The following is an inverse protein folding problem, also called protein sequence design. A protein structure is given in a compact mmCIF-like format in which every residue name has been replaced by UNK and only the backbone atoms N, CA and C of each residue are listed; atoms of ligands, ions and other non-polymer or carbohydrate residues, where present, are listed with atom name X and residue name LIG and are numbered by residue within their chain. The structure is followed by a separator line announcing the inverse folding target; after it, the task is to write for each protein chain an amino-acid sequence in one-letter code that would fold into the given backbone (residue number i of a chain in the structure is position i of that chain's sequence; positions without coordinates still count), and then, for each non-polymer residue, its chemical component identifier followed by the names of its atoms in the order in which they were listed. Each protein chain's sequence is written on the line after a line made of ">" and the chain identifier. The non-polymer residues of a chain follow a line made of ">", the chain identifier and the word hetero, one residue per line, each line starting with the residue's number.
data_IF_270924603517
#
_entry.id   IF_270924603517
#
_cell.length_a   1.000
_cell.length_b   1.000
_cell.length_c   1.000
_cell.angle_alpha   90.00
_cell.angle_beta   90.00
_cell.angle_gamma   90.00
#
_symmetry.space_group_name_H-M   'P 1'
#
loop_
_entity.id
_entity.type
_entity.pdbx_description
1 polymer ?
#
# COMPACT_ATOMS: atom_id res chain seq x y z
N UNK A 1 -1.67 14.00 6.68
CA UNK A 1 -1.69 15.31 7.87
C UNK A 1 -1.50 16.76 6.84
N UNK A 2 -0.12 16.77 6.66
CA UNK A 2 0.65 17.91 6.03
C UNK A 2 0.04 18.22 5.00
N UNK A 3 -0.52 17.91 3.99
CA UNK A 3 -0.90 18.13 2.89
C UNK A 3 -2.64 18.84 2.89
N UNK A 4 -3.31 18.09 3.56
CA UNK A 4 -4.53 18.45 4.42
C UNK A 4 -4.62 20.17 5.00
N UNK A 5 -3.55 20.12 5.94
CA UNK A 5 -3.21 21.64 6.10
C UNK A 5 -3.40 22.44 5.90
N UNK A 6 -2.48 22.20 4.25
CA UNK A 6 -2.66 23.34 3.34
C UNK A 6 -3.84 23.46 2.70
N UNK A 7 -5.43 22.87 2.57
CA UNK A 7 -6.59 23.31 2.12
C UNK A 7 -6.99 24.51 2.64
N UNK A 8 -7.27 25.42 2.11
CA UNK A 8 -7.64 27.01 2.66
C UNK A 8 -9.52 26.23 3.30
N UNK A 9 -10.14 25.04 3.00
CA UNK A 9 -11.24 24.92 3.73
C UNK A 9 -11.33 23.84 4.89
N UNK A 10 -9.51 23.36 5.25
CA UNK A 10 -9.48 22.85 6.32
C UNK A 10 -9.01 23.62 7.52
N UNK A 11 -9.69 23.58 8.79
CA UNK A 11 -9.77 24.82 9.83
C UNK A 11 -8.62 23.85 10.61
N UNK A 12 -8.83 22.32 10.86
CA UNK A 12 -7.76 21.83 12.03
C UNK A 12 -7.83 20.37 11.41
N UNK A 13 -6.74 19.47 11.33
CA UNK A 13 -6.32 18.26 11.16
C UNK A 13 -6.23 17.73 12.24
N UNK A 14 -6.70 16.93 13.00
CA UNK A 14 -6.52 15.65 14.02
C UNK A 14 -5.72 14.31 13.61
N UNK A 15 -4.66 14.27 13.93
CA UNK A 15 -3.88 13.09 13.85
C UNK A 15 -3.56 12.13 14.93
N UNK A 16 -4.29 11.12 15.01
CA UNK A 16 -4.37 9.97 16.10
C UNK A 16 -3.29 8.57 15.66
N UNK A 17 -2.30 8.18 16.48
CA UNK A 17 -1.96 9.15 17.20
C UNK A 17 -1.46 10.11 17.20
N UNK A 18 -0.64 10.60 16.01
CA UNK A 18 0.26 11.46 15.31
C UNK A 18 1.73 10.96 15.68
N UNK A 19 2.65 11.74 15.87
CA UNK A 19 4.27 12.20 15.96
C UNK A 19 4.74 13.37 16.50
N UNK A 20 5.68 13.78 16.43
CA UNK A 20 6.35 14.49 16.73
C UNK A 20 6.75 15.50 15.93
N UNK A 21 6.17 15.38 14.44
CA UNK A 21 6.57 16.37 13.22
C UNK A 21 4.74 16.56 13.11
N UNK A 22 4.30 16.12 13.57
CA UNK A 22 2.76 16.69 13.04
C UNK A 22 2.47 16.91 14.20
N UNK A 23 2.84 17.23 15.59
CA UNK A 23 2.95 17.74 16.69
C UNK A 23 3.10 19.51 17.02
N UNK A 24 4.24 19.73 15.63
CA UNK A 24 4.29 21.39 15.96
C UNK A 24 3.84 21.78 14.58
N UNK A 25 3.43 20.87 13.69
CA UNK A 25 2.90 22.06 12.07
C UNK A 25 1.67 22.40 12.45
N UNK A 26 1.41 23.88 11.40
CA UNK A 26 0.21 24.40 11.57
C UNK A 26 -0.45 23.68 11.00
N UNK A 27 -2.24 24.28 12.43
CA UNK A 27 -3.31 23.04 11.89
C UNK A 27 -3.35 21.93 12.25
N UNK A 28 -2.28 21.16 12.54
CA UNK A 28 -2.11 19.65 13.21
C UNK A 28 -2.62 19.69 14.60
N UNK A 29 -3.47 18.68 15.04
CA UNK A 29 -3.47 18.61 16.51
C UNK A 29 -3.24 16.45 16.40
N UNK A 30 -2.46 16.37 17.17
CA UNK A 30 -2.16 14.75 18.00
C UNK A 30 -3.23 14.85 18.70
N UNK A 31 -3.92 13.25 18.72
CA UNK A 31 -5.02 12.69 19.78
C UNK A 31 -4.25 11.89 19.87
N UNK A 32 -4.41 11.66 21.43
CA UNK A 32 -3.61 10.18 22.18
C UNK A 32 -5.04 9.02 21.99
N UNK A 33 -5.23 8.56 20.73
CA UNK A 33 -6.48 7.54 20.38
C UNK A 33 -5.38 6.32 19.45
N UNK A 34 -5.62 4.76 20.41
CA UNK A 34 -4.81 4.10 19.30
C UNK A 34 -6.04 3.94 18.49
N UNK A 35 -5.58 4.01 16.92
CA UNK A 35 -5.61 3.80 15.50
C UNK A 35 -6.85 2.42 15.51
N UNK A 36 -6.21 1.47 16.29
CA UNK A 36 -7.40 0.32 16.26
C UNK A 36 -8.76 0.20 17.49
N UNK A 37 -8.86 1.49 17.97
CA UNK A 37 -9.81 1.78 18.66
C UNK A 37 -10.95 2.28 18.17
N UNK A 38 -11.89 2.06 17.53
CA UNK A 38 -12.58 2.66 16.74
C UNK A 38 -13.92 3.35 17.53
N UNK A 39 -13.91 2.58 18.42
CA UNK A 39 -15.40 3.15 18.93
C UNK A 39 -14.46 4.52 19.80
N UNK A 40 -13.20 4.88 20.39
CA UNK A 40 -12.73 6.42 20.72
C UNK A 40 -12.72 6.93 19.43
N UNK A 41 -12.20 6.75 18.22
CA UNK A 41 -12.19 7.75 17.50
C UNK A 41 -13.59 7.83 16.70
N UNK A 42 -14.58 6.85 16.38
CA UNK A 42 -15.79 7.24 15.86
C UNK A 42 -16.23 8.40 17.47
N UNK A 43 -16.11 8.32 18.53
CA UNK A 43 -16.54 9.39 19.55
C UNK A 43 -15.85 10.51 19.39
N UNK A 44 -15.02 10.59 19.34
CA UNK A 44 -13.60 12.01 19.00
C UNK A 44 -14.38 12.60 17.57
N UNK A 45 -14.53 11.62 16.89
CA UNK A 45 -14.77 12.35 15.28
C UNK A 45 -16.49 13.33 15.53
N UNK A 46 -17.45 12.59 16.03
CA UNK A 46 -18.47 12.84 16.65
C UNK A 46 -18.68 14.36 17.35
N UNK A 47 -17.64 14.11 18.79
CA UNK A 47 -17.84 15.10 19.35
C UNK A 47 -16.77 16.24 19.35
N UNK A 48 -16.34 16.33 17.93
CA UNK A 48 -15.26 17.35 17.34
C UNK A 48 -16.19 17.69 15.58
N UNK A 49 -17.11 17.31 15.25
CA UNK A 49 -17.94 17.39 14.47
C UNK A 49 -16.92 17.30 13.25
N UNK A 50 -15.81 16.11 13.28
CA UNK A 50 -15.07 15.70 11.99
C UNK A 50 -15.75 15.15 10.60
N UNK A 51 -15.66 16.06 9.80
CA UNK A 51 -16.16 15.92 8.35
C UNK A 51 -15.78 14.97 7.26
N UNK A 52 -14.55 14.58 7.35
CA UNK A 52 -14.05 13.30 6.44
C UNK A 52 -12.81 12.87 7.82
N UNK A 53 -12.70 11.80 7.71
CA UNK A 53 -11.26 10.63 8.25
C UNK A 53 -10.66 9.64 7.22
N UNK A 54 -9.47 10.14 7.21
CA UNK A 54 -8.70 9.28 6.14
C UNK A 54 -7.81 8.50 7.05
N UNK A 55 -7.93 7.55 6.68
CA UNK A 55 -7.16 6.51 7.09
C UNK A 55 -5.85 5.93 6.39
N UNK A 56 -4.80 5.75 7.11
CA UNK A 56 -3.14 5.74 6.70
C UNK A 56 -3.10 4.93 6.65
N UNK A 57 -2.71 3.38 8.15
CA UNK A 57 -2.14 2.11 8.23
C UNK A 57 -3.03 1.39 7.76
N UNK A 58 -2.69 0.53 7.29
CA UNK A 58 -3.36 -1.04 7.00
C UNK A 58 -4.41 -2.16 8.00
N UNK A 59 -3.40 -2.19 9.37
CA UNK A 59 -4.20 -2.46 10.18
C UNK A 59 -5.49 -2.32 10.69
N UNK A 60 -6.23 -0.83 10.66
CA UNK A 60 -7.63 -0.71 10.85
C UNK A 60 -8.44 -0.80 9.32
N UNK A 61 -7.85 -0.82 8.27
CA UNK A 61 -8.35 -0.71 7.07
C UNK A 61 -9.36 -2.59 7.04
N UNK A 62 -7.81 -3.35 7.24
CA UNK A 62 -8.30 -4.76 7.42
C UNK A 62 -8.90 -5.03 8.28
N UNK A 63 -9.07 -4.57 9.59
CA UNK A 63 -10.23 -4.95 10.33
C UNK A 63 -11.47 -4.10 10.44
N UNK A 64 -12.00 -3.34 9.80
CA UNK A 64 -12.75 -2.69 8.86
C UNK A 64 -13.36 -1.35 9.93
N UNK A 65 -12.59 -0.20 10.01
CA UNK A 65 -12.87 0.82 10.49
C UNK A 65 -13.60 1.14 9.84
N UNK A 66 -14.01 1.34 8.29
CA UNK A 66 -15.13 2.01 7.20
C UNK A 66 -16.19 1.52 8.21
N UNK A 67 -16.76 0.03 7.88
CA UNK A 67 -18.08 0.05 8.95
C UNK A 67 -17.97 0.09 9.90
N UNK A 68 -17.25 0.48 11.20
CA UNK A 68 -17.47 1.04 12.16
C UNK A 68 -17.72 2.50 11.85
N UNK A 69 -16.89 3.38 11.32
CA UNK A 69 -17.73 5.14 10.88
C UNK A 69 -19.04 5.35 10.98
N UNK A 70 -19.47 4.28 9.40
CA UNK A 70 -20.46 4.04 8.55
C UNK A 70 -21.79 4.39 9.40
N UNK A 71 -21.40 2.98 10.41
CA UNK A 71 -22.51 2.48 11.72
C UNK A 71 -22.57 4.10 12.22
N UNK A 72 -22.04 4.76 12.79
CA UNK A 72 -22.55 6.27 13.25
C UNK A 72 -22.97 7.59 12.05
N UNK A 73 -22.85 7.16 10.63
CA UNK A 73 -22.90 8.31 9.74
C UNK A 73 -21.50 8.93 9.10
N UNK A 74 -20.62 8.44 9.79
CA UNK A 74 -19.18 9.38 10.20
C UNK A 74 -18.88 9.38 8.42
N UNK A 75 -17.85 10.52 7.68
CA UNK A 75 -17.48 9.66 6.31
C UNK A 75 -16.29 9.86 6.82
N UNK A 76 -15.72 8.23 6.36
CA UNK A 76 -14.42 7.86 6.63
C UNK A 76 -13.65 7.16 4.89
N UNK A 77 -13.04 7.65 4.62
CA UNK A 77 -12.38 7.04 3.03
C UNK A 77 -11.33 6.13 3.20
N UNK A 78 -11.38 4.93 3.17
CA UNK A 78 -11.28 4.05 3.64
C UNK A 78 -12.19 2.54 2.60
N UNK A 79 -11.66 1.76 2.15
CA UNK A 79 -12.03 0.79 1.71
C UNK A 79 -12.77 -0.32 2.83
N UNK A 80 -13.64 -0.78 2.40
CA UNK A 80 -14.24 -1.72 3.40
C UNK A 80 -13.26 -3.14 3.84
N UNK A 81 -13.66 -3.71 4.68
CA UNK A 81 -12.67 -4.72 5.19
C UNK A 81 -13.00 -5.90 3.90
N UNK A 82 -13.68 -6.10 2.95
CA UNK A 82 -13.24 -7.02 1.81
C UNK A 82 -12.46 -6.80 1.17
N UNK A 83 -12.47 -5.58 0.55
CA UNK A 83 -11.59 -5.13 -0.20
C UNK A 83 -10.42 -4.83 0.21
N UNK A 84 -10.23 -4.20 1.68
CA UNK A 84 -9.02 -4.76 2.63
C UNK A 84 -8.14 -5.98 2.22
N UNK A 85 -8.75 -7.13 1.80
CA UNK A 85 -8.25 -8.32 1.74
C UNK A 85 -6.95 -8.25 0.51
N UNK A 86 -7.01 -7.57 -0.57
CA UNK A 86 -6.20 -7.32 -1.38
C UNK A 86 -4.91 -6.86 -1.06
N UNK A 87 -4.72 -5.99 0.35
CA UNK A 87 -3.52 -5.88 1.03
C UNK A 87 -3.26 -6.83 2.17
N UNK A 88 -4.42 -7.33 2.87
CA UNK A 88 -4.45 -8.22 4.33
C UNK A 88 -4.20 -9.45 3.84
N UNK A 89 -4.15 -10.09 2.53
CA UNK A 89 -3.91 -11.61 2.48
C UNK A 89 -3.36 -11.56 1.03
N UNK A 90 -2.23 -12.18 1.04
CA UNK A 90 -1.78 -12.67 -0.29
C UNK A 90 -2.10 -13.38 -1.30
N UNK A 91 -2.71 -14.38 -0.68
CA UNK A 91 -3.27 -15.57 -1.22
C UNK A 91 -4.96 -14.85 -2.30
N UNK A 92 -5.43 -14.53 -1.42
CA UNK A 92 -6.60 -13.58 -1.84
C UNK A 92 -6.06 -12.58 -3.09
N UNK A 93 -5.49 -11.63 -2.50
CA UNK A 93 -4.60 -10.98 -3.60
C UNK A 93 -4.74 -11.48 -5.04
N UNK A 94 -3.98 -12.75 -5.22
CA UNK A 94 -3.04 -13.89 -6.11
C UNK A 94 -4.42 -14.68 -6.73
N UNK A 95 -5.21 -14.68 -6.10
CA UNK A 95 -6.22 -15.69 -6.45
C UNK A 95 -7.15 -14.85 -7.10
N UNK A 96 -7.35 -13.28 -6.70
CA UNK A 96 -7.80 -12.55 -6.93
C UNK A 96 -7.70 -11.90 -8.50
N UNK A 97 -6.49 -11.88 -8.74
CA UNK A 97 -5.57 -11.35 -9.76
C UNK A 97 -6.37 -12.17 -10.78
N UNK A 98 -5.79 -14.23 -10.53
CA UNK A 98 -5.85 -14.52 -11.82
C UNK A 98 -7.20 -14.80 -11.97
N UNK A 99 -8.08 -14.61 -11.25
CA UNK A 99 -9.81 -15.12 -11.60
C UNK A 99 -10.30 -13.92 -12.52
N UNK A 100 -9.70 -12.84 -12.36
CA UNK A 100 -10.02 -11.47 -13.55
C UNK A 100 -8.91 -11.04 -14.36
N UNK A 101 -7.95 -12.22 -14.48
CA UNK A 101 -7.32 -12.52 -15.59
C UNK A 101 -6.26 -10.94 -15.45
N UNK A 102 -5.80 -10.40 -14.61
CA UNK A 102 -4.80 -9.08 -14.16
C UNK A 102 -3.32 -9.70 -14.23
N UNK A 103 -2.45 -9.06 -14.86
CA UNK A 103 -1.24 -9.51 -15.52
C UNK A 103 -0.67 -9.56 -13.79
N UNK A 104 -0.08 -10.97 -13.15
CA UNK A 104 1.00 -11.18 -12.27
C UNK A 104 1.61 -12.09 -12.48
N UNK A 105 2.76 -12.11 -11.30
CA UNK A 105 3.66 -13.64 -11.54
C UNK A 105 3.16 -15.01 -11.65
N UNK A 106 3.47 -15.73 -12.20
CA UNK A 106 2.98 -17.36 -12.17
C UNK A 106 3.31 -17.46 -10.25
N UNK A 107 2.09 -18.28 -9.78
CA UNK A 107 2.18 -18.49 -8.21
C UNK A 107 1.42 -19.44 -7.65
N UNK A 108 1.49 -20.05 -6.79
CA UNK A 108 0.64 -20.83 -5.98
C UNK A 108 0.99 -20.75 -4.31
N UNK A 109 -0.48 -20.97 -3.93
CA UNK A 109 0.11 -21.03 -2.37
C UNK A 109 -0.43 -22.19 -1.63
N UNK A 110 0.45 -22.32 -0.50
CA UNK A 110 0.76 -23.51 0.29
C UNK A 110 0.38 -23.57 1.69
N UNK A 111 0.20 -24.44 2.33
CA UNK A 111 0.14 -24.75 3.69
C UNK A 111 0.93 -25.89 4.26
N UNK A 112 1.52 -27.25 2.96
CA UNK A 112 2.57 -28.17 3.22
C UNK A 112 3.54 -27.40 2.79
N UNK A 113 4.60 -27.34 3.32
CA UNK A 113 6.04 -27.19 2.88
C UNK A 113 6.36 -28.01 1.86
N UNK A 114 6.22 -29.73 1.57
CA UNK A 114 6.69 -30.12 0.58
C UNK A 114 5.98 -29.43 -0.39
N UNK A 115 4.81 -29.52 -0.57
CA UNK A 115 4.39 -29.15 -1.56
C UNK A 115 4.79 -27.76 -2.50
N UNK A 116 4.96 -26.82 -1.50
CA UNK A 116 5.63 -25.33 -1.52
C UNK A 116 7.27 -25.68 -2.03
N UNK A 117 7.98 -26.48 -1.63
CA UNK A 117 9.34 -26.37 -2.15
C UNK A 117 9.23 -27.41 -3.48
N UNK A 118 8.24 -28.25 -3.81
CA UNK A 118 8.53 -28.64 -4.97
C UNK A 118 7.99 -27.68 -6.44
N UNK A 119 6.85 -27.29 -6.07
CA UNK A 119 6.49 -26.12 -6.71
C UNK A 119 7.90 -25.09 -7.15
N UNK A 120 8.50 -24.78 -5.95
CA UNK A 120 9.55 -23.12 -6.01
C UNK A 120 10.53 -24.54 -6.95
N UNK A 121 11.30 -25.07 -6.97
CA UNK A 121 11.87 -26.32 -7.50
C UNK A 121 11.32 -26.30 -9.63
N UNK A 122 10.04 -26.09 -9.65
CA UNK A 122 9.12 -26.42 -10.89
C UNK A 122 9.58 -24.86 -11.11
N UNK A 123 9.36 -23.82 -10.24
CA UNK A 123 9.61 -22.04 -11.35
C UNK A 123 11.11 -21.65 -11.28
N UNK A 124 12.12 -22.72 -11.01
CA UNK A 124 13.18 -22.52 -11.07
C UNK A 124 13.98 -20.89 -10.26
N UNK A 125 15.21 -20.54 -10.44
CA UNK A 125 15.63 -19.51 -9.24
C UNK A 125 15.63 -18.36 -10.93
N UNK A 126 15.75 -17.17 -10.25
CA UNK A 126 15.66 -16.51 -8.67
C UNK A 126 13.85 -17.11 -7.92
N UNK A 127 13.26 -17.59 -7.37
CA UNK A 127 12.16 -17.64 -6.80
C UNK A 127 11.46 -16.49 -5.53
N UNK A 128 10.43 -16.08 -5.48
CA UNK A 128 10.11 -15.39 -4.63
C UNK A 128 8.78 -15.86 -3.41
N UNK A 129 9.17 -15.88 -2.21
CA UNK A 129 8.79 -16.49 -1.06
C UNK A 129 7.53 -15.63 -0.09
N UNK A 130 6.74 -15.80 -0.18
CA UNK A 130 5.92 -14.71 0.18
C UNK A 130 4.82 -15.29 1.82
N UNK A 131 4.94 -14.53 3.12
CA UNK A 131 3.86 -15.23 3.89
C UNK A 131 2.73 -14.67 4.17
N UNK A 132 2.03 -15.49 3.81
CA UNK A 132 0.20 -14.50 3.57
C UNK A 132 0.04 -13.52 4.75
N UNK A 133 -0.68 -12.87 4.39
CA UNK A 133 -1.50 -11.83 5.66
C UNK A 133 0.45 -10.46 5.69
N UNK A 134 -0.30 -9.48 6.83
CA UNK A 134 0.58 -8.57 7.22
C UNK A 134 1.58 -8.76 7.51
N UNK A 135 2.73 -8.79 7.12
CA UNK A 135 4.14 -8.77 7.70
C UNK A 135 4.97 -7.66 7.57
N UNK A 136 4.40 -6.32 7.32
CA UNK A 136 5.35 -5.19 7.40
C UNK A 136 6.68 -5.21 6.33
N UNK A 137 6.25 -5.37 5.41
CA UNK A 137 7.79 -6.10 4.33
C UNK A 137 8.50 -7.18 4.73
N UNK A 138 8.73 -7.45 5.83
CA UNK A 138 9.53 -8.30 6.40
C UNK A 138 8.71 -9.96 6.03
N UNK A 139 7.81 -9.81 5.73
CA UNK A 139 7.59 -11.58 5.36
C UNK A 139 8.03 -11.81 3.41
N UNK A 140 8.64 -11.52 2.95
CA UNK A 140 9.11 -11.19 1.47
C UNK A 140 10.52 -12.05 1.42
N UNK A 141 10.91 -12.70 0.88
CA UNK A 141 12.17 -13.52 0.47
C UNK A 141 12.08 -13.68 -1.11
N UNK A 142 13.34 -13.33 -1.61
CA UNK A 142 13.72 -13.45 -2.96
C UNK A 142 14.61 -14.45 -3.14
N UNK A 143 14.33 -15.97 -3.17
CA UNK A 143 15.82 -16.75 -3.33
C UNK A 143 16.42 -16.78 -4.29
N UNK A 144 17.80 -17.03 -4.34
CA UNK A 144 18.93 -17.04 -5.20
C UNK A 144 19.20 -18.28 -5.34
N UNK A 145 18.40 -19.57 -4.33
CA UNK A 145 19.10 -20.67 -4.47
C UNK A 145 18.19 -21.41 -3.70
N UNK A 146 18.05 -22.78 -4.10
CA UNK A 146 16.76 -23.75 -3.52
C UNK A 146 17.10 -23.78 -2.19
N UNK A 147 17.69 -23.77 -1.63
CA UNK A 147 18.60 -23.63 -0.34
C UNK A 147 18.16 -22.55 0.50
N UNK A 148 17.87 -21.52 0.06
CA UNK A 148 17.17 -20.59 0.49
C UNK A 148 15.80 -20.74 0.32
N UNK A 149 15.42 -20.93 -0.60
CA UNK A 149 13.77 -21.04 -0.18
C UNK A 149 13.25 -22.21 0.16
N UNK A 150 13.74 -23.05 0.88
CA UNK A 150 13.89 -24.10 1.16
C UNK A 150 13.59 -23.84 2.95
N UNK A 151 14.68 -23.13 3.25
CA UNK A 151 14.52 -22.40 4.53
C UNK A 151 13.56 -21.26 4.69
N UNK A 152 12.91 -20.82 3.75
CA UNK A 152 12.60 -19.63 3.70
C UNK A 152 11.48 -19.84 3.81
N UNK A 153 10.62 -21.49 3.16
CA UNK A 153 9.39 -21.80 3.45
C UNK A 153 9.17 -22.71 4.66
N UNK A 154 10.23 -23.25 5.31
CA UNK A 154 9.96 -23.87 6.26
C UNK A 154 10.37 -22.96 7.88
N UNK A 155 10.80 -21.74 7.67
CA UNK A 155 10.89 -20.57 8.78
C UNK A 155 9.32 -19.62 8.82
N UNK A 156 8.75 -19.60 7.80
CA UNK A 156 7.19 -19.58 7.16
C UNK A 156 6.31 -20.02 8.16
N UNK A 157 6.50 -21.60 7.44
CA UNK A 157 5.43 -22.85 8.34
C UNK A 157 5.04 -23.00 9.25
N UNK A 158 6.38 -23.51 9.08
CA UNK A 158 7.15 -24.32 10.61
C UNK A 158 7.51 -23.57 11.56
N UNK A 159 8.41 -22.27 11.64
CA UNK A 159 8.85 -21.30 12.41
C UNK A 159 8.39 -20.44 13.19
N UNK A 160 6.68 -20.18 12.67
CA UNK A 160 5.65 -19.58 13.43
C UNK A 160 6.14 -17.94 13.24
N UNK A 161 7.35 -17.64 12.45
CA UNK A 161 8.40 -16.20 12.40
C UNK A 161 7.22 -15.35 12.35
N UNK A 162 5.92 -15.49 11.73
CA UNK A 162 4.70 -14.66 11.42
C UNK A 162 3.42 -14.75 11.92
N UNK A 163 3.41 -15.57 12.79
CA UNK A 163 2.13 -15.63 13.78
C UNK A 163 1.52 -16.43 12.79
N UNK A 164 -0.06 -15.76 12.70
CA UNK A 164 -1.38 -16.51 11.79
C UNK A 164 -0.88 -15.92 9.87
N UNK A 165 0.03 -14.94 9.79
CA UNK A 165 0.50 -14.58 8.63
C UNK A 165 1.48 -16.03 8.15
N UNK A 166 1.99 -16.56 8.59
CA UNK A 166 3.03 -17.54 8.77
C UNK A 166 2.00 -18.84 8.17
N UNK A 167 0.67 -18.86 8.56
CA UNK A 167 -0.09 -20.54 8.42
C UNK A 167 -0.25 -21.03 6.96
N UNK A 168 0.54 -19.90 6.19
CA UNK A 168 0.22 -20.01 4.90
C UNK A 168 1.62 -19.28 3.76
N UNK A 169 2.04 -19.99 2.88
CA UNK A 169 2.94 -18.87 2.16
C UNK A 169 1.99 -19.24 0.70
N UNK A 170 2.73 -17.75 -0.26
CA UNK A 170 2.54 -17.70 -1.85
C UNK A 170 3.59 -18.01 -2.18
N UNK A 171 4.30 -18.76 -3.03
CA UNK A 171 5.67 -18.98 -4.50
C UNK A 171 5.40 -18.32 -5.10
N UNK A 172 5.92 -17.83 -5.80
CA UNK A 172 5.65 -16.63 -7.19
C UNK A 172 7.38 -16.77 -8.04
N UNK A 173 7.38 -16.69 -9.29
CA UNK A 173 8.42 -16.18 -10.58
C UNK A 173 8.77 -15.08 -9.82
N UNK A 174 9.94 -14.75 -10.34
CA UNK A 174 10.69 -13.85 -9.74
C UNK A 174 10.64 -13.18 -11.42
N UNK A 175 9.61 -11.85 -11.04
CA UNK A 175 9.48 -10.86 -11.91
C UNK A 175 11.13 -9.72 -12.49
N UNK A 176 11.28 -9.79 -13.39
CA UNK A 176 12.29 -9.02 -14.11
C UNK A 176 12.07 -7.62 -14.51
N UNK A 177 12.44 -6.80 -14.26
CA UNK A 177 11.96 -5.67 -14.71
C UNK A 177 12.56 -3.97 -13.51
N UNK A 178 11.66 -2.88 -14.17
CA UNK A 178 11.66 -1.99 -13.16
C UNK A 178 10.48 -2.12 -11.99
N UNK A 179 10.84 -1.90 -10.44
CA UNK A 179 9.82 -1.61 -9.97
C UNK A 179 9.33 0.50 -9.85
N UNK A 180 7.90 -0.03 -9.52
CA UNK A 180 7.03 1.44 -10.30
C UNK A 180 6.04 1.09 -9.09
N UNK A 181 5.72 2.39 -8.24
CA UNK A 181 4.63 2.66 -7.22
C UNK A 181 3.07 3.43 -8.15
N UNK A 182 1.90 2.61 -8.23
CA UNK A 182 1.04 3.65 -9.38
C UNK A 182 -0.39 3.36 -8.14
N UNK A 183 -0.44 4.72 -7.82
CA UNK A 183 -1.67 5.21 -6.75
C UNK A 183 -2.63 5.51 -7.40
N UNK A 184 -3.66 5.18 -7.31
CA UNK A 184 -5.02 5.87 -7.47
C UNK A 184 -5.93 6.29 -6.08
N UNK A 185 -6.95 7.04 -6.46
CA UNK A 185 -7.94 7.56 -5.43
C UNK A 185 -9.56 6.64 -6.29
N UNK A 186 -9.80 5.83 -5.86
CA UNK A 186 -11.06 5.48 -6.47
C UNK A 186 -12.43 5.78 -5.46
N UNK A 187 -13.82 6.04 -6.18
CA UNK A 187 -14.82 6.25 -5.30
C UNK A 187 -15.74 5.14 -5.52
N UNK A 188 -15.48 4.09 -5.91
CA UNK A 188 -16.42 2.72 -6.36
C UNK A 188 -17.02 2.93 -7.60
N UNK A 189 -16.64 3.73 -8.32
CA UNK A 189 -17.36 3.46 -9.85
C UNK A 189 -16.42 4.38 -10.84
N UNK A 190 -15.71 5.20 -10.43
CA UNK A 190 -14.60 6.25 -10.85
C UNK A 190 -12.90 5.94 -10.15
N UNK A 191 -11.84 6.65 -10.80
CA UNK A 191 -10.44 6.71 -10.51
C UNK A 191 -10.25 7.61 -10.65
N UNK A 192 -9.39 7.93 -9.84
CA UNK A 192 -7.88 9.21 -10.53
C UNK A 192 -6.61 8.74 -10.29
N UNK A 193 -5.19 9.28 -11.39
CA UNK A 193 -3.86 8.42 -10.64
C UNK A 193 -3.50 9.62 -10.58
N UNK A 194 -3.26 9.24 -9.11
CA UNK A 194 -1.90 10.12 -8.70
C UNK A 194 -0.60 10.01 -9.25
N UNK A 195 0.43 11.19 -9.48
CA UNK A 195 1.57 11.00 -9.67
C UNK A 195 2.67 9.81 -9.56
N UNK A 196 2.57 9.04 -10.50
CA UNK A 196 3.78 8.20 -10.09
C UNK A 196 5.34 8.44 -9.78
N UNK A 197 5.65 7.26 -8.66
CA UNK A 197 6.97 6.79 -7.64
C UNK A 197 7.37 5.83 -8.29
N UNK A 198 8.99 5.59 -7.66
CA UNK A 198 9.46 5.18 -7.56
C UNK A 198 9.92 4.97 -5.86
N UNK A 199 9.95 4.00 -5.53
CA UNK A 199 10.65 3.82 -4.10
C UNK A 199 11.90 2.92 -3.95
N UNK A 200 12.67 2.66 -3.01
CA UNK A 200 13.48 2.25 -3.22
C UNK A 200 13.72 1.23 -1.37
N UNK A 201 13.76 -0.11 -1.81
CA UNK A 201 13.86 -0.92 -0.45
C UNK A 201 14.92 -1.44 0.17
N UNK A 202 15.94 -1.79 -0.59
CA UNK A 202 17.20 -2.24 -0.20
C UNK A 202 18.15 -1.39 1.06
N UNK A 203 18.61 -1.63 1.91
CA UNK A 203 19.34 -0.71 2.29
C UNK A 203 20.61 -0.16 2.37
N UNK A 204 21.30 -0.72 1.20
CA UNK A 204 22.49 -0.58 0.65
C UNK A 204 22.62 0.09 -0.66
N UNK A 205 23.47 1.03 -1.01
CA UNK A 205 24.07 0.84 -2.20
C UNK A 205 23.58 0.18 -3.28
N UNK A 206 23.37 0.49 -4.59
CA UNK A 206 23.39 -0.56 -5.56
C UNK A 206 22.18 -1.62 -5.25
N UNK A 207 21.42 -0.96 -4.88
CA UNK A 207 19.70 -2.15 -4.78
C UNK A 207 20.55 -3.60 -3.90
N UNK A 208 21.24 -3.29 -2.89
CA UNK A 208 21.57 -4.69 -1.88
C UNK A 208 21.21 -4.42 -0.41
N UNK A 209 21.82 -5.47 0.16
CA UNK A 209 21.41 -6.23 1.39
C UNK A 209 19.66 -6.24 1.69
N UNK A 210 19.29 -6.32 2.66
CA UNK A 210 17.95 -6.65 3.11
C UNK A 210 16.83 -5.71 3.09
N UNK A 211 15.46 -5.77 2.29
CA UNK A 211 14.52 -4.84 2.13
C UNK A 211 14.01 -4.28 3.69
N UNK A 212 13.60 -3.16 3.25
CA UNK A 212 13.32 -2.19 4.60
C UNK A 212 11.67 -1.74 4.13
N UNK A 213 10.98 -1.10 4.78
CA UNK A 213 9.49 -0.09 4.82
C UNK A 213 10.23 0.72 3.26
N UNK A 214 11.41 1.16 2.73
CA UNK A 214 11.26 2.10 1.83
C UNK A 214 12.89 3.04 2.38
N UNK A 215 13.48 3.48 1.48
CA UNK A 215 14.67 4.47 1.75
C UNK A 215 14.88 5.56 1.20
N UNK A 216 13.26 5.51 0.48
CA UNK A 216 13.40 7.14 -0.11
C UNK A 216 12.57 6.36 -1.05
N UNK A 217 11.96 7.81 -2.15
CA UNK A 217 11.16 7.40 -2.90
C UNK A 217 11.64 8.66 -3.92
N UNK A 218 11.16 8.79 -5.12
CA UNK A 218 11.08 10.11 -5.98
C UNK A 218 9.86 9.96 -6.97
N UNK A 219 9.59 11.26 -7.26
CA UNK A 219 8.37 11.01 -8.46
C UNK A 219 8.76 12.50 -9.57
N UNK A 220 8.25 12.14 -10.44
CA UNK A 220 7.45 11.12 -11.31
C UNK A 220 8.31 9.80 -11.78
N UNK A 221 8.02 8.68 -11.49
CA UNK A 221 8.87 7.23 -12.27
C UNK A 221 8.78 7.69 -13.35
N UNK A 222 10.36 7.50 -14.07
CA UNK A 222 10.86 7.77 -15.26
C UNK A 222 10.37 6.36 -16.22
N UNK A 223 10.14 4.89 -15.77
CA UNK A 223 9.56 4.09 -16.06
C UNK A 223 8.52 4.18 -16.55
N UNK A 224 7.82 4.87 -16.00
CA UNK A 224 5.93 4.82 -16.17
C UNK A 224 5.79 6.07 -17.06
N UNK A 225 6.37 6.24 -18.53
CA UNK A 225 5.61 6.73 -19.51
C UNK A 225 4.36 6.94 -19.52
N UNK A 226 3.73 7.73 -20.12
CA UNK A 226 2.36 7.92 -21.07
C UNK A 226 2.00 6.63 -21.13
N UNK A 227 2.38 5.78 -22.47
CA UNK A 227 1.58 4.73 -22.81
C UNK A 227 1.64 3.53 -21.66
N UNK A 228 2.77 3.97 -20.48
CA UNK A 228 3.03 2.46 -19.46
C UNK A 228 1.79 3.09 -18.37
N UNK A 229 1.29 4.07 -18.26
CA UNK A 229 0.38 4.44 -17.36
C UNK A 229 -1.09 4.48 -17.98
N UNK A 230 -1.40 4.32 -19.39
CA UNK A 230 -2.70 3.89 -20.00
C UNK A 230 -2.69 2.06 -19.56
N UNK A 231 -1.58 1.36 -20.19
CA UNK A 231 -1.60 0.15 -20.12
C UNK A 231 -1.86 -0.39 -18.85
N UNK A 232 -1.16 0.64 -16.98
CA UNK A 232 -1.21 0.13 -16.02
C UNK A 232 -3.39 0.23 -15.50
N UNK A 233 -3.97 1.67 -16.07
CA UNK A 233 -4.93 1.83 -16.23
C UNK A 233 -6.18 0.81 -16.93
N UNK A 234 -5.21 0.58 -17.87
CA UNK A 234 -6.60 -0.49 -18.53
C UNK A 234 -6.21 -2.06 -18.36
N UNK A 235 -5.42 -2.43 -17.95
CA UNK A 235 -4.85 -4.01 -17.61
C UNK A 235 -5.22 -4.46 -16.13
N UNK A 236 -4.67 -3.44 -15.56
CA UNK A 236 -4.64 -3.33 -13.81
C UNK A 236 -6.02 -2.80 -13.25
N UNK A 237 -6.03 -1.42 -13.16
CA UNK A 237 -6.62 -0.58 -12.15
C UNK A 237 -7.97 -0.69 -12.35
N UNK A 238 -8.61 -0.36 -13.86
CA UNK A 238 -9.88 -0.91 -14.29
C UNK A 238 -10.13 -2.27 -14.20
N UNK A 239 -9.80 -3.31 -14.63
CA UNK A 239 -10.00 -4.36 -13.81
C UNK A 239 -9.92 -4.76 -12.83
N UNK A 240 -9.15 -4.38 -11.87
CA UNK A 240 -9.12 -4.79 -10.53
C UNK A 240 -10.62 -4.04 -9.93
N UNK A 241 -10.65 -2.97 -10.11
CA UNK A 241 -12.02 -2.22 -9.74
C UNK A 241 -13.23 -2.69 -9.91
N UNK A 242 -13.68 -3.09 -11.48
CA UNK A 242 -14.71 -4.34 -11.76
C UNK A 242 -14.78 -5.39 -11.41
N UNK A 243 -13.58 -5.90 -11.09
CA UNK A 243 -13.62 -7.35 -10.34
C UNK A 243 -13.78 -7.31 -9.24
N UNK A 244 -13.59 -6.21 -8.27
CA UNK A 244 -14.43 -6.13 -6.95
C UNK A 244 -15.85 -5.98 -7.26
N UNK A 245 -16.24 -5.06 -7.85
CA UNK A 245 -17.68 -5.04 -8.03
C UNK A 245 -18.47 -6.06 -8.55
N UNK A 246 -17.97 -6.96 -9.44
CA UNK A 246 -18.54 -7.81 -10.06
C UNK A 246 -18.90 -9.24 -8.45
N UNK A 247 -17.81 -8.98 -7.60
CA UNK A 247 -18.00 -9.89 -6.92
C UNK A 247 -18.65 -9.33 -5.54
N UNK A 248 -19.53 -7.78 -5.39
CA UNK A 248 -20.29 -7.31 -4.79
C UNK A 248 -19.44 -6.50 -3.83
N UNK A 249 -18.15 -6.29 -4.04
CA UNK A 249 -17.27 -5.47 -3.40
C UNK A 249 -17.01 -3.92 -3.81
N UNK A 250 -17.73 -2.81 -3.19
CA UNK A 250 -17.47 -1.33 -3.49
C UNK A 250 -15.84 -0.90 -2.88
N UNK A 251 -15.14 -0.11 -3.66
CA UNK A 251 -13.91 -0.26 -3.27
C UNK A 251 -13.69 1.51 -3.70
N UNK A 252 -13.53 1.88 -2.09
CA UNK A 252 -13.68 3.79 -2.21
C UNK A 252 -13.03 3.84 -1.33
N UNK A 253 -11.41 4.45 -1.93
CA UNK A 253 -10.41 4.98 -0.99
C UNK A 253 -8.90 5.06 -1.92
N UNK A 254 -7.70 4.86 -0.90
CA UNK A 254 -6.65 5.29 -1.96
C UNK A 254 -6.44 3.11 -2.24
N UNK A 255 -5.96 3.29 -3.80
CA UNK A 255 -5.39 1.56 -4.13
C UNK A 255 -4.10 2.02 -4.48
N UNK A 256 -2.90 1.19 -4.23
CA UNK A 256 -1.66 1.44 -4.41
C UNK A 256 -1.37 -0.12 -5.36
N UNK A 257 -0.97 -0.03 -6.31
CA UNK A 257 -0.44 -0.70 -7.05
C UNK A 257 1.02 -0.91 -6.89
N UNK A 258 1.69 -2.10 -6.64
CA UNK A 258 3.44 -1.98 -6.64
C UNK A 258 3.77 -3.01 -8.15
N UNK A 259 3.69 -2.60 -9.08
CA UNK A 259 4.37 -3.07 -10.12
C UNK A 259 5.80 -3.33 -10.60
N UNK A 260 5.57 -4.68 -11.42
CA UNK A 260 6.89 -4.88 -12.12
C UNK A 260 6.83 -4.34 -13.22
N UNK A 261 7.58 -3.33 -14.18
CA UNK A 261 7.21 -3.15 -15.63
C UNK A 261 8.72 -3.58 -16.30
N UNK A 262 8.44 -4.35 -17.36
CA UNK A 262 9.53 -5.13 -17.95
C UNK A 262 10.19 -4.08 -19.28
N UNK A 263 11.01 -5.21 -20.06
CA UNK A 263 11.86 -3.90 -20.83
C UNK A 263 11.17 -3.68 -21.69
N UNK A 264 9.87 -4.26 -22.37
CA UNK A 264 8.42 -3.66 -23.43
C UNK A 264 7.77 -2.52 -22.53
N UNK A 265 7.59 -2.65 -21.67
CA UNK A 265 6.66 -1.68 -21.03
C UNK A 265 5.61 -2.56 -20.52
N UNK A 266 5.30 -3.65 -20.29
CA UNK A 266 4.34 -4.57 -19.74
C UNK A 266 4.32 -4.60 -18.25
N UNK A 267 3.34 -3.99 -17.50
CA UNK A 267 3.03 -4.11 -16.40
C UNK A 267 2.51 -4.98 -15.32
N UNK A 268 2.78 -5.56 -14.67
CA UNK A 268 2.50 -6.67 -13.93
C UNK A 268 2.38 -6.65 -12.38
N UNK A 269 1.57 -7.04 -11.75
CA UNK A 269 1.14 -7.42 -10.04
C UNK A 269 2.14 -7.67 -9.38
N UNK A 270 2.93 -6.79 -8.38
CA UNK A 270 3.72 -7.60 -7.05
C UNK A 270 3.03 -7.97 -6.23
N UNK A 271 2.47 -6.45 -5.90
CA UNK A 271 1.25 -6.38 -4.42
C UNK A 271 0.52 -5.49 -5.11
N UNK A 272 -0.68 -5.35 -3.85
CA UNK A 272 -1.50 -4.17 -3.56
C UNK A 272 -1.36 -4.16 -2.27
N UNK A 273 -1.43 -2.37 -2.00
CA UNK A 273 -2.04 -1.80 -1.24
C UNK A 273 -2.69 -1.24 -0.63
N UNK A 274 -3.77 -1.49 0.59
CA UNK A 274 -5.17 -0.50 0.38
C UNK A 274 -5.50 1.24 0.78
N UNK A 275 -4.13 1.54 1.03
CA UNK A 275 -3.96 2.95 1.38
C UNK A 275 -2.71 3.42 0.31
N UNK A 276 -2.21 4.93 0.80
CA UNK A 276 -1.29 5.30 0.38
C UNK A 276 0.13 4.80 0.71
N UNK A 277 1.25 4.92 -0.81
CA UNK A 277 2.49 4.27 -0.27
C UNK A 277 3.47 4.77 1.20
N UNK A 278 4.33 4.70 1.95
CA UNK A 278 5.12 4.55 2.43
C UNK A 278 6.86 4.23 2.21
N UNK A 279 7.72 5.04 1.58
CA UNK A 279 7.59 6.58 1.24
C UNK A 279 7.37 7.27 0.42
N UNK A 280 6.64 7.04 -0.32
CA UNK A 280 5.95 7.42 -2.21
C UNK A 280 5.34 8.60 -1.26
N UNK A 281 4.30 8.93 -0.32
CA UNK A 281 3.49 9.67 -0.49
C UNK A 281 4.39 11.01 -0.01
N UNK A 282 5.32 10.94 0.51
CA UNK A 282 6.02 12.51 0.60
C UNK A 282 6.49 12.90 -0.59
N UNK A 283 6.53 12.45 -1.49
CA UNK A 283 7.24 13.31 -3.12
C UNK A 283 6.11 13.23 -3.66
N UNK A 284 5.10 12.53 -3.94
CA UNK A 284 3.74 12.85 -4.51
C UNK A 284 3.17 13.91 -4.12
N UNK A 285 2.96 14.36 -2.73
CA UNK A 285 1.83 15.17 -1.98
C UNK A 285 2.76 16.64 -2.28
N UNK A 286 4.56 16.57 -2.35
CA UNK A 286 5.05 17.68 -2.44
C UNK A 286 5.04 18.23 -4.17
N UNK A 287 4.47 17.36 -5.02
CA UNK A 287 4.03 17.63 -6.50
C UNK A 287 2.19 17.74 -6.58
N UNK A 288 2.04 17.87 -5.41
CA UNK A 288 0.26 17.51 -6.20
C UNK A 288 -0.26 19.20 -5.45
N UNK A 289 -0.38 19.81 -6.64
CA UNK A 289 -1.11 21.16 -6.83
C UNK A 289 -2.43 21.22 -6.72
N UNK A 290 -3.58 20.45 -6.36
CA UNK A 290 -5.04 20.09 -6.17
C UNK A 290 -5.35 20.15 -4.71
N UNK A 291 -6.20 20.74 -4.34
CA UNK A 291 -6.73 20.30 -3.26
C UNK A 291 -7.03 19.18 -2.48
N UNK A 292 -6.00 18.65 -1.95
CA UNK A 292 -6.47 16.88 -1.39
C UNK A 292 -7.35 16.48 -0.68
N UNK A 293 -8.12 17.60 -0.06
CA UNK A 293 -9.38 17.54 0.87
C UNK A 293 -10.27 17.84 -0.16
N UNK A 294 -10.35 18.33 -1.11
CA UNK A 294 -11.57 18.71 -1.64
C UNK A 294 -11.86 17.27 -2.34
N UNK A 295 -10.84 16.84 -2.82
CA UNK A 295 -10.80 15.82 -3.77
C UNK A 295 -10.81 14.09 -3.11
N UNK A 296 -10.53 13.85 -1.71
CA UNK A 296 -10.87 12.98 -0.71
C UNK A 296 -12.33 12.87 -0.57
N UNK A 297 -13.09 14.13 -0.19
CA UNK A 297 -14.06 14.39 0.05
C UNK A 297 -14.79 14.37 -1.11
N UNK A 298 -14.75 14.42 -2.30
CA UNK A 298 -15.78 13.89 -3.33
C UNK A 298 -15.28 12.10 -3.76
N UNK A 299 -14.32 11.94 -3.50
CA UNK A 299 -14.32 10.23 -3.32
C UNK A 299 -15.46 9.59 -2.46
N UNK A 300 -15.60 10.39 -1.28
CA UNK A 300 -16.37 9.06 -0.08
C UNK A 300 -18.15 10.15 -0.76
N UNK A 301 -18.13 11.21 -1.34
CA UNK A 301 -19.77 11.71 -1.97
C UNK A 301 -20.07 10.83 -3.40
N UNK A 302 -18.62 10.07 -4.11
CA UNK A 302 -19.40 9.49 -5.12
C UNK A 302 -18.98 10.20 -6.81
N UNK A 303 -18.21 11.47 -6.22
CA UNK A 303 -18.17 12.23 -6.83
C UNK A 303 -16.83 12.90 -8.08
N UNK A 304 -15.83 11.84 -7.87
CA UNK A 304 -14.60 11.94 -8.23
C UNK A 304 -14.53 12.16 -9.73
N UNK A 305 -15.41 12.21 -10.48
CA UNK A 305 -15.73 12.14 -11.68
C UNK A 305 -15.70 13.98 -12.27
N UNK A 306 -16.00 14.52 -11.40
CA UNK A 306 -16.28 15.39 -11.17
C UNK A 306 -14.94 16.52 -10.67
N UNK A 307 -13.66 15.71 -10.58
CA UNK A 307 -12.43 16.29 -9.85
C UNK A 307 -11.34 16.01 -11.09
N UNK A 308 -10.62 16.78 -11.19
CA UNK A 308 -8.98 17.03 -11.83
C UNK A 308 -8.00 16.81 -10.83
N UNK A 309 -7.18 15.80 -11.21
CA UNK A 309 -5.78 15.92 -10.08
C UNK A 309 -4.53 16.74 -11.24
N UNK A 310 -4.37 17.81 -10.40
CA UNK A 310 -2.86 18.62 -11.22
C UNK A 310 -1.76 18.52 -9.91
N UNK A 311 -0.94 17.87 -10.91
CA UNK A 311 0.55 18.04 -10.51
C UNK A 311 1.69 18.99 -11.11
N UNK A 312 2.33 19.18 -10.46
CA UNK A 312 3.76 20.47 -10.44
C UNK A 312 4.66 19.27 -11.68
N UNK A 313 5.38 19.99 -12.92
CA UNK A 313 6.31 18.83 -13.92
C UNK A 313 7.56 18.94 -12.85
N UNK A 314 7.65 19.76 -11.57
CA UNK A 314 9.17 19.42 -11.00
C UNK A 314 9.37 17.93 -10.63
N UNK A 315 10.61 17.71 -10.32
CA UNK A 315 10.49 16.30 -9.86
C UNK A 315 10.81 16.29 -7.89
N UNK A 316 10.10 15.58 -7.40
CA UNK A 316 10.37 15.19 -6.19
C UNK A 316 11.51 14.01 -5.12
N UNK A 317 11.98 14.28 -4.51
CA UNK A 317 12.56 12.82 -3.73
C UNK A 317 12.65 13.30 -2.39
N UNK A 318 12.31 12.30 -1.54
CA UNK A 318 12.48 11.69 -0.44
C UNK A 318 13.25 10.81 0.40
N UNK A 319 14.10 11.19 0.85
CA UNK A 319 15.00 10.12 1.71
C UNK A 319 14.82 9.85 3.17
N UNK A 320 14.59 8.76 3.82
CA UNK A 320 14.56 8.31 4.92
C UNK A 320 15.52 8.15 5.36
N UNK A 321 16.20 8.57 6.77
CA UNK A 321 17.03 8.64 7.94
C UNK A 321 16.42 7.45 8.74
N UNK A 322 17.10 6.57 9.14
CA UNK A 322 16.94 5.51 10.05
C UNK A 322 18.11 5.77 11.20
N UNK A 323 17.62 4.85 12.22
CA UNK A 323 18.96 4.93 13.35
C UNK A 323 20.13 3.65 12.97
N UNK A 324 20.99 3.54 13.67
CA UNK A 324 21.88 2.93 13.25
C UNK A 324 21.19 0.70 13.77
N UNK A 325 21.41 0.38 12.78
CA UNK A 325 21.10 -1.22 12.80
C UNK A 325 19.67 -1.41 12.07
N UNK A 326 18.51 0.09 11.62
CA UNK A 326 17.78 -0.28 10.88
C UNK A 326 17.67 -1.06 9.38
N UNK A 327 17.15 -2.57 9.22
CA UNK A 327 15.65 -2.66 9.50
C UNK A 327 15.47 -3.59 10.14
N UNK A 328 16.82 -4.24 11.41
CA UNK A 328 16.99 -4.97 12.47
C UNK A 328 16.48 -4.03 13.93
N UNK A 329 17.19 -4.84 14.84
CA UNK A 329 17.03 -4.10 16.25
C UNK A 329 17.98 -2.79 16.22
N UNK A 330 17.29 -1.66 16.44
CA UNK A 330 18.19 -0.23 16.52
C UNK A 330 17.24 0.39 17.65
N UNK A 331 17.99 1.51 18.44
CA UNK A 331 17.85 2.00 19.34
C UNK A 331 16.43 3.10 18.63
N UNK A 332 15.44 3.05 20.00
CA UNK A 332 14.52 4.52 19.42
C UNK A 332 14.78 5.37 20.58
N UNK A 333 13.86 6.70 20.51
CA UNK A 333 14.00 7.63 21.33
C UNK A 333 15.09 8.74 21.10
N UNK A 334 16.19 8.61 19.79
CA UNK A 334 16.88 9.81 19.98
C UNK A 334 16.15 10.65 18.96
N UNK A 335 16.30 12.15 19.71
CA UNK A 335 16.03 13.58 19.12
C UNK A 335 16.24 13.61 17.51
N UNK A 336 15.66 14.16 16.70
CA UNK A 336 15.68 14.24 15.19
C UNK A 336 15.13 16.05 14.98
#
# INVERSE_FOLDING_TARGET
>A
AWKFAQSENVSVVYVAPGNGGTATAAKLENVDIDPMDFDALCSFAKAHQIELTVVGPEGPLVAGIQAAFARFGLACLAPSADAAQLEGSKTFSKEFLARHNIPTARFSSFTDPSAAKTFAQELGLPVVIKADGLAAGKGVVVAQSLAAAEAAIDDMLLGNAFGRAGARVVVEAFLVGEEASFIVLADGTDFHAFATSQDHKAIFNGDQGPNTGGMGAYSPAPVVTQAVSERICEQIIAPTLQGLLSEGIHYTGFLYAGLMIDALGAPSVIEFNCRFGDPETQPIMMRLESDLADVCLAAVEHRLAEETLAFSPKAALAVVLASAGYPGDYEVGAPI
#
